data_IF_257315380819
#
_entry.id   IF_257315380819
#
_cell.length_a   1.000
_cell.length_b   1.000
_cell.length_c   1.000
_cell.angle_alpha   90.00
_cell.angle_beta   90.00
_cell.angle_gamma   90.00
#
_symmetry.space_group_name_H-M   'P 1'
#
loop_
_entity.id
_entity.type
_entity.pdbx_description
1 polymer ?
#
# COMPACT_ATOMS: atom_id res chain seq x y z
N UNK A 1 1.80 -1.50 13.79
CA UNK A 1 3.33 -1.57 13.64
C UNK A 1 3.71 -1.23 12.28
N UNK A 2 4.77 -0.58 11.64
CA UNK A 2 4.67 0.01 10.30
C UNK A 2 6.26 -0.71 10.24
N UNK A 3 6.34 -1.32 8.90
CA UNK A 3 7.63 -1.51 8.25
C UNK A 3 8.15 -0.71 7.06
N UNK A 4 9.20 -0.16 7.24
CA UNK A 4 9.94 0.76 6.44
C UNK A 4 10.71 -0.12 4.93
N UNK A 5 10.65 0.12 3.77
CA UNK A 5 11.71 -0.35 3.07
C UNK A 5 13.04 0.86 3.60
N UNK A 6 14.23 0.36 2.96
CA UNK A 6 15.11 1.19 3.12
C UNK A 6 15.02 1.73 1.77
N UNK A 7 14.98 2.96 1.56
CA UNK A 7 15.52 3.70 0.21
C UNK A 7 14.49 4.99 0.51
N UNK A 8 15.26 5.78 -0.30
CA UNK A 8 14.03 6.66 -1.24
C UNK A 8 13.69 6.58 -2.70
N UNK A 9 12.65 6.37 -2.44
CA UNK A 9 11.41 6.00 -4.03
C UNK A 9 10.76 7.95 -4.62
N UNK A 10 11.01 7.90 -6.18
CA UNK A 10 10.06 8.79 -6.51
C UNK A 10 9.32 7.72 -7.51
N UNK A 11 9.60 7.72 -8.57
CA UNK A 11 8.87 6.68 -9.47
C UNK A 11 9.35 5.49 -9.41
N UNK A 12 8.05 4.41 -9.02
CA UNK A 12 7.98 3.00 -8.71
C UNK A 12 7.09 2.22 -9.51
N UNK A 13 7.19 0.72 -9.47
CA UNK A 13 5.99 -0.33 -9.12
C UNK A 13 6.35 -1.15 -7.78
N UNK A 14 5.35 -1.05 -7.13
CA UNK A 14 5.37 -2.23 -6.30
C UNK A 14 4.52 -3.47 -6.52
N UNK A 15 4.77 -4.13 -6.63
CA UNK A 15 3.89 -5.47 -6.64
C UNK A 15 4.26 -6.62 -5.14
N UNK A 16 2.61 -7.21 -5.45
CA UNK A 16 2.80 -8.60 -4.14
C UNK A 16 1.70 -8.74 -4.37
N UNK A 17 1.44 -9.55 -3.05
CA UNK A 17 0.43 -10.30 -2.79
C UNK A 17 0.07 -10.24 -1.15
N UNK A 18 -1.16 -9.79 -1.16
CA UNK A 18 -1.84 -9.67 0.73
C UNK A 18 -2.97 -10.76 0.56
N UNK A 19 -3.00 -11.00 1.94
CA UNK A 19 -3.82 -12.12 2.42
C UNK A 19 -4.80 -11.60 3.55
N UNK A 20 -6.03 -11.20 3.79
CA UNK A 20 -6.70 -10.44 4.68
C UNK A 20 -7.42 -11.34 5.51
N UNK A 21 -7.79 -11.25 6.95
CA UNK A 21 -8.40 -11.87 7.42
C UNK A 21 -10.03 -11.30 7.94
N UNK A 22 -11.12 -11.78 8.02
CA UNK A 22 -12.41 -11.26 8.03
C UNK A 22 -12.48 -9.79 9.27
N UNK A 23 -12.48 -8.28 8.78
CA UNK A 23 -12.44 -7.14 9.87
C UNK A 23 -10.97 -7.10 9.94
N UNK A 24 -9.69 -7.36 9.00
CA UNK A 24 -8.56 -7.28 8.81
C UNK A 24 -8.43 -5.63 8.38
N UNK A 25 -7.14 -4.64 8.20
CA UNK A 25 -6.99 -3.71 7.74
C UNK A 25 -5.29 -3.28 7.53
N UNK A 26 -4.92 -3.47 6.42
CA UNK A 26 -3.32 -2.69 6.65
C UNK A 26 -3.45 -1.78 5.38
N UNK A 27 -2.70 -1.34 5.20
CA UNK A 27 -1.74 0.08 4.29
C UNK A 27 -0.45 -0.34 3.78
N UNK A 28 -0.42 0.57 3.41
CA UNK A 28 0.93 0.79 2.15
C UNK A 28 0.92 2.01 1.62
N UNK A 29 1.84 2.55 2.36
CA UNK A 29 2.11 4.10 2.26
C UNK A 29 3.50 4.35 1.39
N UNK A 30 3.05 5.14 0.63
CA UNK A 30 4.40 5.33 0.05
C UNK A 30 4.66 7.37 -0.26
N UNK A 31 5.61 8.08 -0.79
CA UNK A 31 6.03 8.80 -0.58
C UNK A 31 6.06 9.58 1.00
N UNK A 32 6.47 8.60 1.95
CA UNK A 32 6.27 9.19 3.33
C UNK A 32 7.68 9.12 3.80
N UNK A 33 7.00 9.92 5.15
CA UNK A 33 8.24 9.69 5.86
C UNK A 33 8.01 8.77 7.27
N UNK A 34 7.34 7.90 7.08
CA UNK A 34 6.88 6.85 8.12
C UNK A 34 5.68 7.06 8.49
N UNK A 35 5.10 7.94 8.70
CA UNK A 35 3.94 7.96 9.92
C UNK A 35 2.69 8.62 8.82
N UNK A 36 3.28 9.36 7.60
CA UNK A 36 1.95 10.21 6.94
C UNK A 36 2.58 10.07 5.37
N UNK A 37 1.76 10.06 4.21
CA UNK A 37 1.95 10.23 3.09
C UNK A 37 0.57 9.19 1.99
N UNK A 38 0.64 9.30 0.94
CA UNK A 38 0.05 8.30 0.39
C UNK A 38 -0.32 6.85 1.12
N UNK A 39 -2.24 6.58 0.95
CA UNK A 39 -2.01 5.33 1.92
C UNK A 39 -3.06 4.30 0.65
N UNK A 40 -2.46 3.18 0.40
CA UNK A 40 -3.49 2.53 -0.21
C UNK A 40 -3.70 1.31 0.41
N UNK A 41 -5.31 0.81 0.99
CA UNK A 41 -5.36 0.38 1.71
C UNK A 41 -5.76 -1.18 1.48
N UNK A 42 -5.64 -2.25 1.98
CA UNK A 42 -6.04 -3.60 2.16
C UNK A 42 -7.21 -3.76 3.02
N UNK A 43 -8.39 -4.00 2.55
CA UNK A 43 -9.74 -4.55 3.57
C UNK A 43 -10.65 -5.24 2.36
N UNK A 44 -10.86 -6.15 2.92
CA UNK A 44 -12.21 -6.79 1.81
C UNK A 44 -13.31 -6.55 2.29
N UNK A 45 -13.58 -7.36 3.56
CA UNK A 45 -14.95 -7.64 3.79
C UNK A 45 -15.38 -6.89 5.27
N UNK A 46 -16.23 -5.58 5.19
CA UNK A 46 -16.83 -5.22 5.79
C UNK A 46 -18.32 -4.89 5.62
N UNK A 47 -19.29 -4.85 6.20
CA UNK A 47 -20.09 -4.58 5.85
C UNK A 47 -20.41 -3.19 5.94
N UNK A 48 -20.23 -2.09 6.49
CA UNK A 48 -19.82 -0.38 6.09
C UNK A 48 -18.51 -0.18 6.00
N UNK A 49 -18.24 0.38 4.81
CA UNK A 49 -17.17 1.11 4.65
C UNK A 49 -17.02 1.23 3.51
N UNK A 50 -16.24 2.41 3.18
CA UNK A 50 -15.46 3.29 2.71
C UNK A 50 -14.57 2.88 2.59
N UNK A 51 -13.41 2.73 1.46
CA UNK A 51 -12.01 2.28 1.59
C UNK A 51 -11.48 0.96 1.57
N UNK A 52 -12.25 0.35 0.93
CA UNK A 52 -12.13 -0.92 0.14
C UNK A 52 -10.93 -1.37 -0.53
N UNK A 53 -10.16 -2.45 -0.43
CA UNK A 53 -9.10 -2.98 -0.66
C UNK A 53 -8.44 -2.48 -2.21
N UNK A 54 -7.39 -1.65 -2.47
CA UNK A 54 -7.20 -0.87 -3.43
C UNK A 54 -7.22 0.75 -3.38
N UNK A 55 -8.29 0.91 -2.80
CA UNK A 55 -8.38 2.71 -2.30
C UNK A 55 -7.63 3.14 -2.60
N UNK A 56 -7.40 4.20 -2.98
CA UNK A 56 -6.12 5.33 -2.31
C UNK A 56 -6.81 6.29 -1.46
N UNK A 57 -6.46 6.35 0.03
CA UNK A 57 -6.96 6.41 1.11
C UNK A 57 -7.61 8.67 0.73
N UNK A 58 -8.66 8.49 1.28
CA UNK A 58 -9.51 10.27 1.40
C UNK A 58 -8.96 10.68 0.27
N UNK A 59 -8.49 10.10 -1.44
CA UNK A 59 -8.08 11.02 -2.31
C UNK A 59 -9.01 9.93 -3.65
N UNK A 60 -9.21 8.28 -3.43
CA UNK A 60 -9.88 7.97 -4.53
C UNK A 60 -10.86 6.23 -3.63
N UNK A 61 -11.60 7.11 -2.86
CA UNK A 61 -12.08 5.58 -2.11
C UNK A 61 -12.79 4.71 -2.69
N UNK A 62 -12.44 3.20 -2.10
CA UNK A 62 -13.38 2.31 -3.22
C UNK A 62 -14.58 1.66 -2.31
N UNK A 63 -15.71 1.43 -2.54
CA UNK A 63 -16.41 0.72 -1.66
C UNK A 63 -16.86 -0.65 -2.02
N UNK A 64 -16.30 -1.06 -2.79
CA UNK A 64 -16.22 -2.91 -2.86
C UNK A 64 -14.90 -3.02 -3.37
N UNK A 65 -14.85 -4.43 -2.90
CA UNK A 65 -12.92 -5.05 -2.80
C UNK A 65 -13.75 -6.24 -4.26
N UNK A 66 -12.76 -6.37 -4.87
CA UNK A 66 -12.66 -7.23 -5.84
C UNK A 66 -12.02 -8.62 -5.36
N UNK A 67 -11.79 -8.90 -4.13
CA UNK A 67 -10.84 -9.61 -3.12
C UNK A 67 -11.80 -9.99 -2.35
N UNK A 68 -11.52 -11.63 -2.15
CA UNK A 68 -12.24 -12.01 -0.86
C UNK A 68 -11.08 -12.21 0.54
N UNK A 69 -11.87 -12.19 1.73
CA UNK A 69 -11.01 -12.05 3.11
C UNK A 69 -10.62 -14.16 2.82
N UNK A 70 -9.30 -14.10 3.08
CA UNK A 70 -9.07 -15.70 3.77
C UNK A 70 -8.07 -16.59 2.24
N UNK A 71 -8.19 -15.34 1.16
CA UNK A 71 -7.57 -15.40 -0.12
C UNK A 71 -6.55 -14.69 -0.22
N UNK A 72 -4.90 -15.29 -0.86
CA UNK A 72 -4.31 -14.66 -1.61
C UNK A 72 -4.74 -13.76 -2.70
N UNK A 73 -4.27 -12.74 -2.69
CA UNK A 73 -4.81 -11.89 -4.08
C UNK A 73 -3.58 -11.03 -4.11
N UNK A 74 -3.58 -10.60 -5.41
CA UNK A 74 -1.96 -9.44 -6.15
C UNK A 74 -2.58 -8.25 -5.85
N UNK A 75 -1.10 -7.24 -5.87
CA UNK A 75 -1.74 -6.08 -5.55
C UNK A 75 -0.32 -5.41 -6.67
N UNK A 76 -0.76 -4.05 -7.61
CA UNK A 76 0.39 -3.45 -8.15
C UNK A 76 -0.25 -2.09 -7.75
N UNK A 77 1.02 -0.85 -7.17
CA UNK A 77 0.69 0.20 -7.03
C UNK A 77 1.93 0.89 -8.03
N UNK A 78 1.52 1.55 -9.13
CA UNK A 78 2.51 2.14 -10.15
C UNK A 78 2.45 3.73 -9.63
N UNK A 79 3.59 4.40 -9.50
CA UNK A 79 3.52 6.07 -9.68
C UNK A 79 4.88 6.33 -10.74
N UNK A 80 4.00 7.79 -11.93
CA UNK A 80 4.87 7.86 -13.19
C UNK A 80 4.83 8.93 -12.84
N UNK A 81 5.77 10.22 -12.35
CA UNK A 81 5.08 11.67 -12.33
C UNK A 81 4.13 11.74 -11.46
N UNK A 82 2.90 12.35 -11.78
CA UNK A 82 1.70 12.76 -11.60
C UNK A 82 0.66 11.74 -11.11
N UNK A 83 0.95 10.25 -11.81
CA UNK A 83 0.24 9.08 -11.85
C UNK A 83 0.22 7.89 -11.04
N UNK A 84 -1.16 7.90 -10.52
CA UNK A 84 -0.77 6.80 -9.45
C UNK A 84 -2.16 5.83 -10.04
N UNK A 85 -1.42 4.80 -10.41
CA UNK A 85 -1.95 3.72 -10.44
C UNK A 85 -2.36 2.51 -9.33
N UNK A 86 -3.56 1.87 -9.28
CA UNK A 86 -3.28 0.83 -8.53
C UNK A 86 -4.50 -0.45 -8.87
N UNK A 87 -3.87 -1.59 -8.88
CA UNK A 87 -4.40 -2.56 -9.62
C UNK A 87 -4.62 -3.93 -8.56
N UNK A 88 -5.51 -4.17 -8.45
CA UNK A 88 -5.89 -5.58 -7.74
C UNK A 88 -5.93 -6.75 -8.53
N UNK A 89 -5.27 -7.73 -8.43
CA UNK A 89 -5.16 -8.85 -9.07
C UNK A 89 -4.98 -7.73 -10.89
N UNK A 90 -5.22 -8.34 -11.75
CA UNK A 90 -4.98 -7.38 -12.71
C UNK A 90 -5.82 -6.35 -13.38
N UNK A 91 -7.11 -6.31 -12.63
CA UNK A 91 -8.06 -5.11 -12.96
C UNK A 91 -7.61 -4.07 -12.13
N UNK A 92 -7.54 -2.80 -13.10
CA UNK A 92 -7.18 -1.29 -13.01
C UNK A 92 -8.16 -0.66 -12.02
N UNK A 93 -7.63 -0.73 -10.56
CA UNK A 93 -8.78 -0.08 -9.78
C UNK A 93 -8.62 1.27 -9.01
N UNK A 94 -7.74 1.82 -9.39
CA UNK A 94 -7.20 3.74 -9.10
C UNK A 94 -6.70 4.08 -10.46
N UNK A 95 -6.98 4.86 -11.36
CA UNK A 95 -6.21 5.84 -12.12
C UNK A 95 -6.27 7.40 -11.63
N UNK A 96 -5.36 7.94 -10.99
CA UNK A 96 -5.15 9.19 -10.36
C UNK A 96 -4.30 10.21 -10.93
N UNK A 97 -4.86 11.16 -11.28
CA UNK A 97 -2.86 12.21 -11.62
C UNK A 97 -3.19 13.37 -10.89
N UNK A 98 -2.42 13.22 -10.15
CA UNK A 98 -2.22 14.54 -8.78
C UNK A 98 -2.16 15.97 -9.49
N UNK A 99 -3.06 16.82 -9.43
CA UNK A 99 -3.34 18.15 -9.91
C UNK A 99 -1.88 18.80 -9.47
N UNK A 100 -1.54 20.12 -10.04
CA UNK A 100 -0.20 20.78 -10.09
C UNK A 100 -0.58 21.68 -8.46
N UNK A 101 -1.40 21.72 -8.43
CA UNK A 101 -1.84 22.33 -6.99
C UNK A 101 -2.69 21.62 -5.93
N UNK A 102 -2.67 20.40 -5.38
CA UNK A 102 -4.39 19.54 -4.90
C UNK A 102 -4.16 19.96 -3.58
N UNK A 103 -6.06 20.08 -3.36
CA UNK A 103 -6.15 20.38 -2.23
C UNK A 103 -5.82 19.63 -1.15
N UNK A 104 -5.75 19.71 -0.22
CA UNK A 104 -5.89 18.74 0.83
C UNK A 104 -5.70 19.33 2.24
N UNK A 105 -6.62 18.76 3.23
CA UNK A 105 -7.06 19.31 4.63
C UNK A 105 -5.49 18.77 5.37
N UNK A 106 -5.69 19.45 6.40
CA UNK A 106 -4.57 19.61 7.19
C UNK A 106 -3.81 17.90 8.24
N UNK A 107 -5.40 17.48 7.76
CA UNK A 107 -5.02 15.75 8.47
C UNK A 107 -4.41 15.04 6.98
N UNK A 108 -4.20 15.62 5.55
CA UNK A 108 -4.03 14.70 4.99
C UNK A 108 -2.78 15.86 3.94
N UNK A 109 -2.31 16.84 4.33
CA UNK A 109 -1.28 17.60 4.08
C UNK A 109 0.08 17.11 3.64
N UNK A 110 0.04 15.85 3.69
CA UNK A 110 1.39 15.01 3.28
C UNK A 110 1.26 14.20 1.92
N UNK A 111 -0.03 13.90 1.80
CA UNK A 111 -0.55 12.98 0.54
C UNK A 111 -0.39 14.21 -0.79
N UNK A 112 0.97 14.13 -0.80
CA UNK A 112 1.68 14.74 -2.40
C UNK A 112 2.73 14.00 -3.17
N UNK A 113 3.15 13.87 -4.01
CA UNK A 113 3.69 12.73 -4.72
C UNK A 113 5.01 14.06 -4.24
N UNK A 114 5.97 13.45 -4.84
CA UNK A 114 7.13 13.66 -4.62
C UNK A 114 8.11 12.29 -4.90
N UNK A 115 8.89 12.22 -3.38
CA UNK A 115 9.67 11.19 -3.10
C UNK A 115 9.34 10.68 -1.74
N UNK A 116 10.22 9.41 -1.41
CA UNK A 116 9.88 9.06 0.32
C UNK A 116 10.17 7.57 0.49
N UNK A 117 9.80 7.14 1.52
CA UNK A 117 9.71 6.00 1.66
C UNK A 117 8.86 5.38 1.38
N UNK A 118 8.80 4.04 1.01
CA UNK A 118 7.67 2.85 1.07
C UNK A 118 7.52 2.51 2.36
N UNK A 119 6.34 2.36 2.72
CA UNK A 119 6.06 1.38 4.43
C UNK A 119 4.51 0.70 4.36
N UNK A 120 4.76 -0.74 5.67
CA UNK A 120 3.57 -1.18 5.80
C UNK A 120 3.28 -1.15 6.59
N UNK A 121 2.20 -0.66 6.77
CA UNK A 121 1.05 -0.68 7.69
C UNK A 121 0.17 -1.71 8.05
N UNK A 122 0.29 -2.71 9.57
CA UNK A 122 -0.85 -2.89 10.15
C UNK A 122 -1.71 -1.91 11.01
N UNK A 123 -3.11 -2.14 10.49
CA UNK A 123 -4.25 -1.18 11.44
C UNK A 123 -5.22 -2.26 11.96
N UNK A 124 -5.59 -3.29 11.88
CA UNK A 124 -6.33 -4.27 12.82
C UNK A 124 -6.47 -5.12 11.98
N UNK A 125 -6.34 -6.70 13.39
CA UNK A 125 -6.62 -7.72 12.77
C UNK A 125 -5.47 -8.50 11.94
N UNK A 126 -5.49 -9.70 11.20
CA UNK A 126 -4.34 -10.10 10.89
C UNK A 126 -4.49 -10.10 9.26
N UNK A 127 -3.19 -9.70 8.71
CA UNK A 127 -3.16 -9.26 7.23
C UNK A 127 -1.78 -9.88 7.29
N UNK A 128 -1.79 -10.69 5.65
CA UNK A 128 -0.20 -11.11 5.63
C UNK A 128 0.03 -10.62 3.77
N UNK A 129 1.56 -10.41 3.81
CA UNK A 129 2.13 -9.97 2.39
C UNK A 129 3.00 -10.89 2.18
N UNK A 130 3.18 -11.49 1.27
CA UNK A 130 4.56 -12.13 0.06
C UNK A 130 4.64 -11.37 -1.01
N UNK A 131 6.25 -11.93 -1.25
CA UNK A 131 6.10 -12.19 -3.19
C UNK A 131 6.51 -10.58 -3.46
N UNK A 132 6.74 -9.46 -2.59
CA UNK A 132 7.24 -8.17 -2.28
C UNK A 132 7.78 -7.91 -3.23
N UNK A 133 8.47 -6.94 -3.93
CA UNK A 133 9.33 -6.29 -5.13
C UNK A 133 8.62 -4.72 -5.36
N UNK A 134 9.89 -4.14 -5.66
CA UNK A 134 10.06 -2.74 -5.31
C UNK A 134 11.05 -2.52 -6.87
N UNK A 135 10.54 -2.12 -7.63
CA UNK A 135 11.24 -1.77 -9.35
C UNK A 135 11.18 -0.32 -9.26
N UNK A 136 12.46 0.31 -9.18
CA UNK A 136 12.32 2.14 -9.57
C UNK A 136 12.50 2.08 -10.63
N UNK A 137 11.28 3.17 -11.04
CA UNK A 137 10.83 3.82 -12.40
C UNK A 137 11.83 5.33 -13.18
N UNK A 138 12.40 5.53 -13.66
CA UNK A 138 13.35 7.02 -14.21
C UNK A 138 12.47 6.88 -14.98
N UNK A 139 12.90 8.08 -16.35
CA UNK A 139 12.82 8.63 -17.19
C UNK A 139 13.70 7.75 -17.80
N UNK A 140 14.29 6.71 -17.84
CA UNK A 140 14.82 5.15 -18.35
C UNK A 140 14.24 4.46 -17.48
N UNK A 141 13.55 3.72 -17.82
CA UNK A 141 13.26 2.95 -16.61
C UNK A 141 14.38 1.86 -16.70
N UNK A 142 14.43 1.74 -15.31
CA UNK A 142 15.93 0.67 -14.74
C UNK A 142 14.89 -0.50 -14.35
N UNK A 143 15.49 -1.56 -14.48
CA UNK A 143 14.95 -2.89 -14.24
C UNK A 143 15.40 -3.37 -13.08
N UNK A 144 15.66 -2.45 -11.70
CA UNK A 144 16.38 -2.81 -10.52
C UNK A 144 14.97 -2.96 -9.55
N UNK A 145 15.05 -4.12 -9.32
CA UNK A 145 13.97 -4.61 -8.05
C UNK A 145 14.67 -4.83 -6.88
N UNK A 146 14.11 -3.76 -6.22
CA UNK A 146 14.46 -3.21 -4.93
C UNK A 146 13.83 -4.24 -4.01
N UNK A 147 14.31 -4.88 -3.44
CA UNK A 147 13.49 -6.03 -2.22
C UNK A 147 13.29 -5.17 -0.89
N UNK A 148 12.07 -5.19 -0.51
CA UNK A 148 11.66 -4.68 0.92
C UNK A 148 12.72 -5.47 1.78
N UNK A 149 13.32 -4.96 2.76
CA UNK A 149 14.25 -6.27 3.70
C UNK A 149 13.32 -6.85 4.63
N UNK A 150 14.28 -8.26 4.88
CA UNK A 150 13.19 -9.15 5.19
C UNK A 150 12.88 -8.60 6.81
N UNK A 151 11.65 -8.59 7.31
CA UNK A 151 11.14 -8.14 8.47
C UNK A 151 11.35 -8.95 9.69
N UNK A 152 11.31 -10.29 8.76
CA UNK A 152 11.75 -11.18 10.43
C UNK A 152 12.26 -12.31 10.13
N UNK A 153 13.06 -12.80 11.17
CA UNK A 153 13.65 -13.77 10.42
C UNK A 153 12.91 -15.47 10.19
N UNK A 154 11.91 -15.38 9.83
CA UNK A 154 11.06 -16.00 9.50
C UNK A 154 11.24 -16.36 7.95
N UNK A 155 11.23 -17.97 7.63
CA UNK A 155 12.22 -18.48 6.27
C UNK A 155 10.77 -18.37 5.46
N UNK A 156 9.72 -18.05 5.62
CA UNK A 156 8.55 -18.09 4.53
C UNK A 156 8.04 -17.31 3.30
N UNK A 157 8.82 -16.03 3.79
CA UNK A 157 8.67 -14.95 2.95
C UNK A 157 7.61 -14.37 2.91
N UNK A 158 6.94 -14.39 4.22
CA UNK A 158 5.79 -14.22 4.25
C UNK A 158 5.79 -13.03 5.37
N UNK A 159 5.10 -11.76 5.29
CA UNK A 159 5.11 -10.99 6.39
C UNK A 159 3.33 -10.84 6.82
N UNK A 160 3.71 -10.72 8.06
CA UNK A 160 2.25 -10.93 8.55
C UNK A 160 1.68 -10.08 9.41
N UNK A 161 0.74 -9.36 10.16
CA UNK A 161 0.46 -8.43 10.65
C UNK A 161 -0.32 -8.95 11.69
N UNK A 162 -0.22 -9.18 12.90
CA UNK A 162 -1.20 -9.82 13.94
C UNK A 162 -1.95 -8.76 15.00
N UNK A 163 -3.40 -9.52 15.48
CA UNK A 163 -3.53 -8.47 16.63
C UNK A 163 -2.82 -8.33 17.64
N UNK A 164 -1.69 -8.76 18.23
CA UNK A 164 -0.75 -8.41 19.14
C UNK A 164 -0.01 -7.59 19.04
N UNK A 165 0.26 -7.07 17.56
CA UNK A 165 1.17 -6.16 17.14
C UNK A 165 0.49 -4.25 17.27
N UNK A 166 -0.62 -4.52 17.84
CA UNK A 166 -1.50 -3.67 18.16
C UNK A 166 -1.50 -3.02 19.45
N UNK A 167 -1.54 -1.67 19.97
CA UNK A 167 -2.27 -1.78 20.73
C UNK A 167 -3.02 -1.84 21.25
N UNK A 168 -3.63 -2.44 22.46
CA UNK A 168 -5.16 -2.94 22.52
C UNK A 168 -5.97 -1.67 22.97
N UNK A 169 -6.96 -0.81 22.14
CA UNK A 169 -7.82 0.29 22.48
C UNK A 169 -8.69 -0.12 23.76
#
# INVERSE_FOLDING_TARGET
RTLLAAGDYGNFRLTGEALTQPGAQAALLFHTDGESGYEVVFRNGAIDGTRKSGSLASVRNLYRSLADDGEWFGFEVTVRGRNIVVRIDTTEVVCYTEPEHPYRTQAHARQLLGHGAIALRGVQGEVAFRNLAIERLGAQARNEADTLPPVDERTDGVIRFQQRDFPVI
#
